data_IF_697958380572
#
_entry.id   IF_697958380572
#
_cell.length_a   1.000
_cell.length_b   1.000
_cell.length_c   1.000
_cell.angle_alpha   90.00
_cell.angle_beta   90.00
_cell.angle_gamma   90.00
#
_symmetry.space_group_name_H-M   'P 1'
#
loop_
_entity.id
_entity.type
_entity.pdbx_description
1 polymer ?
#
# COMPACT_ATOMS: atom_id res chain seq x y z
N UNK A 1 32.65 -50.69 -43.36
CA UNK A 1 32.66 -50.98 -42.13
C UNK A 1 32.79 -49.55 -41.47
N UNK A 2 32.29 -48.30 -42.13
CA UNK A 2 32.10 -46.52 -41.75
C UNK A 2 30.31 -46.52 -41.24
N UNK A 3 30.11 -47.03 -40.90
CA UNK A 3 28.60 -46.40 -40.68
C UNK A 3 28.38 -46.22 -39.05
N UNK A 4 29.33 -46.43 -38.02
CA UNK A 4 29.05 -46.78 -36.76
C UNK A 4 29.82 -45.95 -35.88
N UNK A 5 30.61 -44.81 -36.45
CA UNK A 5 31.39 -44.12 -35.75
C UNK A 5 30.90 -42.53 -35.85
N UNK A 6 29.50 -42.35 -36.67
CA UNK A 6 29.25 -41.11 -37.03
C UNK A 6 27.87 -40.76 -35.77
N UNK A 7 27.24 -42.25 -35.47
CA UNK A 7 26.35 -42.44 -34.24
C UNK A 7 26.90 -41.68 -33.18
N UNK A 8 28.31 -42.29 -32.57
CA UNK A 8 28.65 -42.06 -31.46
C UNK A 8 29.25 -40.72 -31.12
N UNK A 9 29.14 -39.75 -32.36
CA UNK A 9 29.45 -38.34 -32.18
C UNK A 9 28.63 -37.71 -31.85
N UNK A 10 27.20 -38.01 -32.45
CA UNK A 10 25.71 -37.44 -32.46
C UNK A 10 25.49 -37.32 -30.71
N UNK A 11 25.67 -38.21 -30.26
CA UNK A 11 25.39 -38.52 -28.66
C UNK A 11 25.91 -38.21 -27.62
N UNK A 12 27.12 -37.51 -28.37
CA UNK A 12 27.85 -36.62 -27.20
C UNK A 12 27.64 -35.39 -27.19
N UNK A 13 27.41 -34.73 -28.35
CA UNK A 13 26.68 -33.34 -28.62
C UNK A 13 25.39 -33.17 -27.27
N UNK A 14 24.74 -34.49 -27.10
CA UNK A 14 23.54 -33.77 -26.68
C UNK A 14 23.71 -34.02 -24.94
N UNK A 15 24.29 -34.22 -24.86
CA UNK A 15 24.60 -34.29 -23.02
C UNK A 15 25.81 -32.97 -22.58
N UNK A 16 25.71 -32.28 -23.44
CA UNK A 16 26.69 -30.92 -22.70
C UNK A 16 25.88 -29.64 -23.03
N UNK A 17 24.34 -29.77 -23.41
CA UNK A 17 23.65 -28.78 -23.23
C UNK A 17 22.56 -28.40 -21.82
N UNK A 18 22.66 -29.57 -21.38
CA UNK A 18 21.85 -29.84 -20.13
C UNK A 18 22.64 -29.47 -18.49
N UNK A 19 23.55 -28.84 -18.74
CA UNK A 19 24.20 -27.84 -17.71
C UNK A 19 24.09 -26.64 -17.10
N UNK A 20 23.69 -25.76 -17.98
CA UNK A 20 23.47 -24.51 -17.37
C UNK A 20 21.92 -23.98 -17.31
N UNK A 21 21.29 -24.67 -16.48
CA UNK A 21 19.88 -24.56 -16.11
C UNK A 21 19.79 -24.00 -14.57
N UNK A 22 21.14 -24.63 -14.15
CA UNK A 22 21.05 -24.28 -12.44
C UNK A 22 22.11 -22.55 -11.91
N UNK A 23 22.07 -21.63 -13.16
CA UNK A 23 22.13 -20.54 -12.81
C UNK A 23 21.18 -19.33 -12.60
N UNK A 24 20.28 -19.89 -13.29
CA UNK A 24 19.15 -18.99 -13.34
C UNK A 24 17.82 -19.08 -12.06
N UNK A 25 18.07 -19.90 -10.95
CA UNK A 25 17.16 -20.08 -9.94
C UNK A 25 18.27 -19.33 -8.99
N UNK A 26 19.15 -19.31 -8.85
CA UNK A 26 19.89 -18.57 -7.62
C UNK A 26 19.76 -16.95 -7.53
N UNK A 27 19.59 -16.39 -8.58
CA UNK A 27 19.54 -14.95 -8.97
C UNK A 27 17.82 -14.54 -8.66
N UNK A 28 16.83 -15.87 -8.68
CA UNK A 28 15.52 -15.24 -8.28
C UNK A 28 15.45 -15.63 -6.99
N UNK A 29 16.12 -16.63 -6.39
CA UNK A 29 15.86 -16.80 -4.83
C UNK A 29 16.35 -15.30 -3.85
N UNK A 30 17.36 -15.29 -4.37
CA UNK A 30 18.33 -13.58 -3.76
C UNK A 30 17.24 -12.68 -4.50
N UNK A 31 16.22 -12.11 -5.12
CA UNK A 31 15.19 -11.37 -5.38
C UNK A 31 13.73 -11.47 -4.53
N UNK A 32 13.71 -12.93 -4.18
CA UNK A 32 12.82 -13.36 -3.29
C UNK A 32 13.05 -12.75 -2.10
N UNK A 33 14.06 -13.18 -1.63
CA UNK A 33 14.63 -12.57 -0.28
C UNK A 33 15.13 -11.57 -0.28
N UNK A 34 15.55 -10.83 -0.63
CA UNK A 34 15.40 -8.92 -0.62
C UNK A 34 13.60 -8.30 -0.55
N UNK A 35 13.14 -9.13 -1.62
CA UNK A 35 11.58 -8.67 -1.39
C UNK A 35 10.59 -9.05 -0.12
N UNK A 36 11.24 -10.20 0.37
CA UNK A 36 11.01 -10.63 1.64
C UNK A 36 11.38 -9.39 2.88
N UNK A 37 12.61 -9.22 2.95
CA UNK A 37 12.96 -8.87 3.91
C UNK A 37 12.68 -7.13 3.95
N UNK A 38 12.41 -6.73 3.01
CA UNK A 38 12.00 -5.40 2.86
C UNK A 38 10.50 -5.31 2.93
N UNK A 39 9.37 -6.62 3.06
CA UNK A 39 8.02 -6.02 3.75
C UNK A 39 7.89 -6.12 5.04
N UNK A 40 8.98 -6.79 6.20
CA UNK A 40 9.32 -6.53 7.55
C UNK A 40 9.18 -4.83 7.22
N UNK A 41 9.54 -3.67 7.01
CA UNK A 41 9.62 -2.61 6.88
C UNK A 41 8.47 -2.20 7.08
N UNK A 42 7.58 -2.46 5.98
CA UNK A 42 6.28 -2.20 5.93
C UNK A 42 5.00 -2.79 6.99
N UNK A 43 5.35 -3.38 8.19
CA UNK A 43 4.39 -3.65 9.26
C UNK A 43 3.73 -3.06 9.45
N UNK A 44 2.51 -3.46 9.53
CA UNK A 44 1.13 -2.68 10.03
C UNK A 44 1.61 -2.55 11.31
N UNK A 45 1.46 -1.20 12.42
CA UNK A 45 1.59 -0.83 13.68
C UNK A 45 1.46 0.47 13.87
N UNK A 46 1.00 0.79 15.26
CA UNK A 46 0.95 1.74 15.94
C UNK A 46 1.69 2.39 16.73
N UNK A 47 2.87 3.35 16.61
CA UNK A 47 3.69 4.38 16.87
C UNK A 47 3.59 5.28 17.96
N UNK A 48 3.62 5.63 19.06
CA UNK A 48 3.50 6.62 20.06
C UNK A 48 4.92 7.12 19.64
N UNK A 49 4.77 8.55 18.67
CA UNK A 49 5.87 9.29 18.78
C UNK A 49 6.24 10.39 19.39
N UNK A 50 5.13 10.87 20.24
CA UNK A 50 4.94 11.71 21.79
C UNK A 50 3.78 11.37 22.32
N UNK A 51 4.03 11.65 23.60
CA UNK A 51 2.56 11.92 24.33
C UNK A 51 1.55 12.20 23.89
N UNK A 52 0.43 11.52 23.82
CA UNK A 52 -0.69 11.71 23.07
C UNK A 52 -0.52 11.97 22.12
N UNK A 53 0.58 11.40 21.06
CA UNK A 53 0.49 11.51 19.19
C UNK A 53 0.68 9.81 19.05
N UNK A 54 -0.42 9.85 18.55
CA UNK A 54 0.10 8.19 17.85
C UNK A 54 -0.35 7.87 16.15
N UNK A 55 0.70 7.56 15.77
CA UNK A 55 0.65 7.20 14.12
C UNK A 55 0.74 5.67 13.56
N UNK A 56 -0.34 5.09 12.82
CA UNK A 56 -0.42 4.07 12.30
C UNK A 56 0.17 3.88 11.26
N UNK A 57 1.27 3.08 10.95
CA UNK A 57 2.20 2.91 10.10
C UNK A 57 1.79 1.37 9.04
N UNK A 58 1.81 1.66 8.06
CA UNK A 58 2.03 -0.08 7.22
C UNK A 58 0.75 -0.54 6.89
N UNK A 59 -0.66 0.44 7.38
CA UNK A 59 -2.19 0.00 6.74
C UNK A 59 -2.31 0.37 5.46
N UNK A 60 -1.74 1.64 4.93
CA UNK A 60 -1.69 1.50 3.45
C UNK A 60 -0.69 2.61 2.94
N UNK A 61 -0.98 3.02 1.41
CA UNK A 61 0.00 3.83 1.14
C UNK A 61 0.51 4.87 2.10
N UNK A 62 -0.85 5.64 2.66
CA UNK A 62 -0.61 7.00 3.47
C UNK A 62 -0.50 6.36 5.16
N UNK A 63 -0.51 6.88 6.05
CA UNK A 63 -0.32 7.25 7.50
C UNK A 63 -1.56 7.89 7.89
N UNK A 64 -2.05 7.40 8.97
CA UNK A 64 -2.81 7.98 9.90
C UNK A 64 -2.75 8.58 11.13
N UNK A 65 -2.94 9.87 11.59
CA UNK A 65 -2.37 10.05 13.19
C UNK A 65 -3.14 10.18 14.02
N UNK A 66 -3.58 9.43 14.86
CA UNK A 66 -4.62 9.90 16.28
C UNK A 66 -3.50 10.94 17.18
N UNK A 67 -4.43 11.57 17.48
CA UNK A 67 -3.91 12.55 18.24
C UNK A 67 -5.37 12.52 19.78
N UNK A 68 -4.38 12.03 20.64
CA UNK A 68 -5.37 12.17 21.86
C UNK A 68 -5.47 13.32 22.87
N UNK A 69 -6.68 13.72 23.23
CA UNK A 69 -6.79 15.15 24.10
C UNK A 69 -7.47 15.17 25.64
N UNK A 70 -7.57 15.72 26.04
CA UNK A 70 -8.35 15.19 27.41
C UNK A 70 -9.45 14.34 27.33
N UNK A 71 -10.32 14.71 26.59
CA UNK A 71 -11.71 13.88 26.58
C UNK A 71 -11.70 13.32 25.37
N UNK A 72 -11.23 13.45 24.08
CA UNK A 72 -11.54 13.46 22.83
C UNK A 72 -10.66 12.95 22.02
N UNK A 73 -10.31 12.58 20.41
CA UNK A 73 -9.15 12.39 19.68
C UNK A 73 -9.68 13.02 18.33
N UNK A 74 -8.88 12.85 17.55
CA UNK A 74 -8.33 14.01 16.98
C UNK A 74 -7.85 13.03 15.53
N UNK A 75 -8.25 12.97 14.41
CA UNK A 75 -7.67 11.67 13.46
C UNK A 75 -7.37 13.02 12.31
N UNK A 76 -5.92 12.78 11.84
CA UNK A 76 -4.85 13.42 10.45
C UNK A 76 -5.74 12.19 9.46
N UNK A 77 -5.50 12.58 8.32
CA UNK A 77 -6.28 11.57 7.31
C UNK A 77 -6.51 10.41 7.55
N UNK A 78 -7.25 9.39 7.17
CA UNK A 78 -7.83 8.59 6.78
C UNK A 78 -7.81 7.21 6.40
N UNK A 79 -6.49 7.33 5.22
CA UNK A 79 -6.55 5.95 4.79
C UNK A 79 -7.24 6.04 2.86
N UNK A 80 -6.67 5.09 2.44
CA UNK A 80 -7.17 5.11 1.28
C UNK A 80 -8.45 3.83 1.16
N UNK A 81 -9.35 3.32 1.89
CA UNK A 81 -9.97 2.59 1.83
C UNK A 81 -10.72 2.95 3.38
N UNK A 82 -11.97 2.15 3.41
CA UNK A 82 -12.83 1.66 4.36
C UNK A 82 -12.66 0.69 4.95
N UNK A 83 -11.49 -0.91 3.96
CA UNK A 83 -11.27 -1.66 4.78
C UNK A 83 -9.97 -1.56 5.51
N UNK A 84 -8.58 -1.00 4.81
CA UNK A 84 -7.75 -0.11 5.78
C UNK A 84 -7.85 0.48 7.39
N UNK A 85 -8.75 1.12 7.00
CA UNK A 85 -8.87 2.20 8.30
C UNK A 85 -10.12 1.50 9.30
N UNK A 86 -10.76 0.81 8.36
CA UNK A 86 -11.45 -0.56 9.63
C UNK A 86 -10.22 -1.17 11.13
N UNK A 87 -9.10 -1.61 9.86
CA UNK A 87 -7.86 -2.34 10.73
C UNK A 87 -7.15 -1.08 11.62
N UNK A 88 -7.10 -0.38 10.89
CA UNK A 88 -6.17 0.87 11.81
C UNK A 88 -7.18 1.14 13.49
N UNK A 89 -8.40 1.74 12.76
CA UNK A 89 -9.49 2.18 13.96
C UNK A 89 -9.50 0.95 15.34
N UNK A 90 -9.38 -0.34 14.99
CA UNK A 90 -9.39 -1.31 15.81
C UNK A 90 -7.67 -1.61 16.98
N UNK A 91 -6.62 -0.64 16.45
CA UNK A 91 -5.57 -1.01 17.43
C UNK A 91 -5.39 0.62 18.13
N UNK A 92 -5.90 1.59 17.22
CA UNK A 92 -6.08 2.66 17.73
C UNK A 92 -7.24 3.12 19.38
N UNK A 93 -8.51 1.78 19.37
CA UNK A 93 -8.89 1.26 20.01
C UNK A 93 -8.50 0.91 21.30
N UNK A 94 -7.07 0.12 20.48
CA UNK A 94 -6.98 -0.53 21.86
C UNK A 94 -6.20 0.48 23.26
N UNK A 95 -5.62 2.28 22.73
CA UNK A 95 -5.20 2.68 23.58
C UNK A 95 -6.32 3.78 23.77
N UNK A 96 -7.04 4.44 22.82
CA UNK A 96 -8.14 5.26 23.05
C UNK A 96 -9.61 4.74 23.06
N UNK A 97 -10.69 4.78 23.78
CA UNK A 97 -12.24 4.77 23.48
C UNK A 97 -12.57 6.03 23.29
N UNK A 98 -12.01 7.22 23.76
CA UNK A 98 -12.80 8.51 23.57
C UNK A 98 -13.40 8.85 22.09
N UNK A 99 -14.36 10.00 22.21
CA UNK A 99 -15.08 10.11 20.99
C UNK A 99 -13.49 10.84 20.01
N UNK A 100 -14.25 10.57 18.58
CA UNK A 100 -13.56 11.46 17.56
C UNK A 100 -14.59 12.70 17.12
N UNK A 101 -13.80 13.44 17.64
CA UNK A 101 -14.95 14.75 17.36
C UNK A 101 -13.90 15.51 15.88
N UNK A 102 -12.54 15.00 15.66
CA UNK A 102 -12.73 15.87 14.04
C UNK A 102 -11.77 14.88 13.36
N UNK A 103 -11.68 15.18 12.45
CA UNK A 103 -11.30 14.51 11.14
C UNK A 103 -10.31 15.65 10.41
N UNK A 104 -9.02 15.50 10.30
CA UNK A 104 -8.29 16.71 9.29
C UNK A 104 -7.69 16.40 8.15
N UNK A 105 -7.98 16.64 7.31
CA UNK A 105 -7.38 16.15 6.05
C UNK A 105 -6.13 17.15 5.64
N UNK A 106 -5.10 16.34 5.18
CA UNK A 106 -3.85 16.87 4.93
C UNK A 106 -3.59 17.43 3.43
N UNK A 107 -4.69 16.86 2.78
CA UNK A 107 -4.73 17.17 1.06
C UNK A 107 -5.23 16.11 0.49
N UNK A 108 -5.60 16.31 -0.70
CA UNK A 108 -6.94 15.91 -1.49
C UNK A 108 -6.31 14.76 -2.37
N UNK A 109 -5.69 13.63 -1.79
CA UNK A 109 -5.48 12.82 -2.07
C UNK A 109 -6.31 11.62 -1.93
N UNK A 110 -6.71 10.44 -2.72
CA UNK A 110 -7.78 9.35 -2.30
C UNK A 110 -7.20 8.43 -0.83
N UNK A 111 -5.88 8.40 -0.69
CA UNK A 111 -4.92 7.46 0.06
C UNK A 111 -5.28 8.36 0.91
N UNK A 112 -5.72 9.15 1.46
CA UNK A 112 -5.84 10.21 3.03
C UNK A 112 -7.54 9.93 3.19
N UNK A 113 -8.03 10.16 2.13
CA UNK A 113 -9.65 10.24 2.19
C UNK A 113 -10.75 9.50 2.84
N UNK A 114 -9.83 7.97 1.69
CA UNK A 114 -10.71 6.81 1.71
C UNK A 114 -11.93 6.09 2.57
N UNK A 115 -11.09 6.08 4.19
CA UNK A 115 -11.59 5.52 5.21
C UNK A 115 -12.19 6.35 6.15
N UNK A 116 -12.49 7.65 6.11
CA UNK A 116 -13.04 8.55 6.72
C UNK A 116 -14.58 7.77 7.14
N UNK A 117 -15.63 6.96 6.62
CA UNK A 117 -16.68 6.77 6.90
C UNK A 117 -15.94 5.72 8.28
N UNK A 118 -15.01 5.28 9.03
CA UNK A 118 -14.90 4.40 10.18
C UNK A 118 -14.55 5.25 11.08
N UNK A 119 -14.25 6.59 10.78
CA UNK A 119 -13.83 7.29 11.79
C UNK A 119 -14.86 8.23 12.11
N UNK A 120 -15.91 8.81 11.17
CA UNK A 120 -16.78 9.67 11.04
C UNK A 120 -18.23 9.29 12.05
N UNK A 121 -18.56 10.21 12.75
CA UNK A 121 -19.97 10.04 13.43
C UNK A 121 -20.63 11.78 13.22
N UNK A 122 -21.98 11.32 12.40
CA UNK A 122 -23.04 12.24 11.89
C UNK A 122 -22.98 13.50 13.41
N UNK A 123 -23.24 12.97 14.42
CA UNK A 123 -23.78 13.65 15.66
C UNK A 123 -22.76 14.67 15.86
N UNK A 124 -21.11 14.47 16.05
CA UNK A 124 -20.14 15.02 16.75
C UNK A 124 -18.75 14.72 16.03
N UNK A 125 -18.93 14.58 15.33
CA UNK A 125 -17.30 14.23 14.25
C UNK A 125 -17.87 15.64 13.21
N UNK A 126 -16.98 16.66 13.06
CA UNK A 126 -16.33 17.34 12.38
C UNK A 126 -15.31 17.35 11.71
N UNK A 127 -15.13 17.49 10.02
CA UNK A 127 -14.39 17.65 8.75
C UNK A 127 -13.52 18.61 8.42
N UNK A 128 -12.32 19.03 8.77
CA UNK A 128 -11.69 19.95 8.49
C UNK A 128 -10.72 19.72 7.23
N UNK A 129 -10.38 20.44 6.22
CA UNK A 129 -10.13 20.70 5.08
C UNK A 129 -10.04 22.35 4.33
N UNK A 130 -8.77 21.93 3.62
CA UNK A 130 -8.22 23.26 2.24
C UNK A 130 -9.84 23.36 1.57
N UNK A 131 -10.21 24.65 2.07
CA UNK A 131 -11.33 25.16 1.36
C UNK A 131 -11.69 24.36 -0.61
N UNK A 132 -10.39 24.21 -1.28
CA UNK A 132 -10.84 23.70 -2.55
C UNK A 132 -10.55 22.60 -2.63
N UNK A 133 -10.61 21.71 -1.51
CA UNK A 133 -10.93 20.36 -1.88
C UNK A 133 -11.77 19.58 -2.45
N UNK A 134 -12.87 19.88 -2.50
CA UNK A 134 -13.90 19.31 -2.98
C UNK A 134 -13.78 20.02 -4.83
N UNK A 135 -13.41 20.85 -5.36
CA UNK A 135 -13.06 21.31 -6.37
C UNK A 135 -11.79 20.43 -7.07
N UNK A 136 -10.62 20.00 -6.25
CA UNK A 136 -9.93 19.19 -6.47
C UNK A 136 -10.00 18.04 -6.84
N UNK A 137 -10.94 17.35 -5.51
CA UNK A 137 -11.41 15.99 -5.80
C UNK A 137 -12.69 16.16 -6.92
N UNK A 138 -12.78 17.07 -7.40
CA UNK A 138 -14.35 16.80 -8.66
C UNK A 138 -12.77 16.98 -9.63
N UNK A 139 -12.12 17.18 -10.00
CA UNK A 139 -11.28 17.73 -11.05
C UNK A 139 -10.14 16.16 -11.19
N UNK A 140 -9.62 15.50 -9.95
CA UNK A 140 -9.58 14.07 -10.22
C UNK A 140 -10.19 13.26 -10.69
N UNK A 141 -11.31 12.84 -10.23
CA UNK A 141 -12.46 12.29 -10.45
C UNK A 141 -13.02 12.70 -12.17
N UNK A 142 -12.86 13.60 -12.59
CA UNK A 142 -13.51 13.98 -14.06
C UNK A 142 -12.47 14.24 -15.19
N UNK A 143 -11.68 14.56 -14.51
CA UNK A 143 -10.48 15.02 -15.50
C UNK A 143 -9.20 14.27 -16.18
N UNK A 144 -8.73 14.48 -14.62
CA UNK A 144 -7.31 13.04 -14.07
C UNK A 144 -7.39 12.10 -14.43
N UNK A 145 -8.84 11.29 -13.93
CA UNK A 145 -9.09 10.09 -13.79
C UNK A 145 -9.03 9.55 -15.06
N UNK A 146 -9.92 9.98 -16.12
CA UNK A 146 -9.88 9.49 -17.24
C UNK A 146 -8.98 9.53 -18.34
N UNK A 147 -8.33 10.66 -17.89
CA UNK A 147 -6.79 10.35 -19.01
C UNK A 147 -5.83 10.32 -18.54
N UNK A 148 -5.69 9.26 -17.30
CA UNK A 148 -4.76 8.17 -16.81
C UNK A 148 -5.35 6.79 -17.27
N UNK A 149 -6.56 6.82 -17.28
CA UNK A 149 -7.26 5.76 -17.54
C UNK A 149 -6.69 5.13 -19.08
N UNK A 150 -7.22 6.29 -19.81
CA UNK A 150 -6.99 5.79 -21.28
C UNK A 150 -5.01 5.76 -21.49
N UNK A 151 -4.66 6.24 -20.66
CA UNK A 151 -3.01 6.20 -20.61
C UNK A 151 -2.65 4.76 -20.49
N UNK A 152 -3.20 4.50 -19.65
CA UNK A 152 -3.05 2.83 -18.62
C UNK A 152 -3.66 1.40 -19.85
N UNK A 153 -4.44 2.07 -19.99
CA UNK A 153 -5.09 1.31 -21.41
C UNK A 153 -4.40 0.92 -22.29
N UNK A 154 -3.53 2.34 -22.95
CA UNK A 154 -2.97 2.08 -24.36
C UNK A 154 -1.57 1.13 -23.41
N UNK A 155 -1.18 1.48 -22.48
CA UNK A 155 0.74 1.27 -22.16
C UNK A 155 0.33 -0.51 -21.49
N UNK A 156 -0.97 -0.91 -20.94
CA UNK A 156 -0.60 -1.87 -20.75
C UNK A 156 -1.51 -3.02 -21.36
N UNK A 157 -2.55 -2.95 -22.12
CA UNK A 157 -3.44 -3.47 -22.88
C UNK A 157 -5.31 -3.76 -22.55
N UNK A 158 -5.18 -3.17 -21.27
CA UNK A 158 -6.66 -3.75 -20.09
C UNK A 158 -7.64 -2.42 -20.78
#
# INVERSE_FOLDING_TARGET
MISNLKIILLSLFFLISCSDQNQSNETLDSDQGLSQEHSYEFRKEVIEVTDDIYVGVGYGLANSIMIETEKNLIIVDTLGSVETATELIKDFRKISEKPIIAIIYTHNHLDHLGGAKVFFDEEYTEIYAQENIIYNLDNIATTIRPIIFERSSRQFGI
#
